data_IF_290277719193
#
_entry.id   IF_290277719193
#
_cell.length_a   1.000
_cell.length_b   1.000
_cell.length_c   1.000
_cell.angle_alpha   90.00
_cell.angle_beta   90.00
_cell.angle_gamma   90.00
#
_symmetry.space_group_name_H-M   'P 1'
#
loop_
_entity.id
_entity.type
_entity.pdbx_description
1 polymer ?
#
# COMPACT_ATOMS: atom_id res chain seq x y z
N UNK A 1 5.62 20.37 -3.67
CA UNK A 1 4.90 19.52 -4.02
C UNK A 1 4.68 18.23 -3.21
N UNK A 2 5.46 18.19 -2.03
CA UNK A 2 4.96 17.00 -1.19
C UNK A 2 4.57 16.99 -0.49
N UNK A 3 3.38 18.05 -0.33
CA UNK A 3 1.92 18.07 0.63
C UNK A 3 1.12 16.70 0.25
N UNK A 4 1.28 16.45 -0.91
CA UNK A 4 -0.18 15.97 -1.45
C UNK A 4 0.22 14.17 -1.04
N UNK A 5 1.49 13.84 -1.61
CA UNK A 5 1.56 12.24 -0.85
C UNK A 5 1.06 12.12 0.96
N UNK A 6 1.97 12.93 1.78
CA UNK A 6 1.72 12.59 3.23
C UNK A 6 -0.18 13.20 3.55
N UNK A 7 -0.42 14.10 2.84
CA UNK A 7 -2.28 14.40 3.06
C UNK A 7 -2.91 12.59 2.77
N UNK A 8 -2.36 12.86 0.87
CA UNK A 8 -3.44 10.77 0.81
C UNK A 8 -3.02 9.93 2.03
N UNK A 9 -1.56 9.73 2.74
CA UNK A 9 -1.64 8.42 3.80
C UNK A 9 -2.58 8.69 4.49
N UNK A 10 -2.39 10.18 5.34
CA UNK A 10 -3.65 10.06 6.29
C UNK A 10 -5.02 10.00 5.78
N UNK A 11 -5.02 10.63 4.57
CA UNK A 11 -6.55 10.45 4.29
C UNK A 11 -7.01 9.17 4.07
N UNK A 12 -6.02 8.51 3.90
CA UNK A 12 -6.17 6.47 3.68
C UNK A 12 -6.45 6.14 4.86
N UNK A 13 -5.43 6.40 5.53
CA UNK A 13 -5.71 6.01 7.22
C UNK A 13 -6.98 6.48 8.05
N UNK A 14 -7.60 7.90 7.58
CA UNK A 14 -8.87 8.17 7.98
C UNK A 14 -10.14 6.85 7.70
N UNK A 15 -10.04 7.23 6.61
CA UNK A 15 -10.88 6.27 5.50
C UNK A 15 -10.91 4.84 5.90
N UNK A 16 -9.54 4.15 6.27
CA UNK A 16 -9.31 2.88 6.70
C UNK A 16 -9.65 2.89 8.05
N UNK A 17 -10.62 3.68 9.03
CA UNK A 17 -10.76 3.25 10.12
C UNK A 17 -9.56 3.68 11.37
N UNK A 18 -8.29 4.33 10.78
CA UNK A 18 -7.40 4.34 11.67
C UNK A 18 -6.90 5.73 11.99
N UNK A 19 -6.50 5.71 13.37
CA UNK A 19 -6.26 7.06 14.05
C UNK A 19 -4.76 7.69 13.21
N UNK A 20 -4.51 9.09 13.51
CA UNK A 20 -3.50 9.47 12.99
C UNK A 20 -2.30 9.08 13.95
N UNK A 21 -2.58 8.99 15.00
CA UNK A 21 -1.35 8.74 16.35
C UNK A 21 -0.71 7.31 15.91
N UNK A 22 -1.18 6.53 14.88
CA UNK A 22 -0.52 5.18 13.99
C UNK A 22 0.73 5.49 14.22
N UNK A 23 1.53 4.72 14.52
CA UNK A 23 2.97 4.21 13.34
C UNK A 23 3.12 4.26 12.26
N UNK A 24 3.78 5.04 11.53
CA UNK A 24 3.97 5.02 10.01
C UNK A 24 5.67 4.89 9.54
N UNK A 25 5.83 3.82 9.49
CA UNK A 25 7.32 3.78 8.84
C UNK A 25 7.34 3.78 7.32
N UNK A 26 8.00 5.26 6.76
CA UNK A 26 8.15 4.87 5.23
C UNK A 26 8.96 4.06 4.84
N UNK A 27 8.92 3.15 4.04
CA UNK A 27 9.90 2.20 3.13
C UNK A 27 10.11 2.90 1.76
N UNK A 28 11.27 2.41 0.99
CA UNK A 28 11.60 3.06 -0.03
C UNK A 28 10.76 2.73 -1.45
N UNK A 29 9.08 3.12 -1.36
CA UNK A 29 8.21 3.02 -2.14
C UNK A 29 6.85 2.66 -1.53
N UNK A 30 7.06 2.15 -0.19
CA UNK A 30 5.46 1.95 0.56
C UNK A 30 5.47 2.46 1.94
N UNK A 31 4.36 3.11 2.69
CA UNK A 31 4.93 3.13 4.29
C UNK A 31 3.45 1.83 4.74
N UNK A 32 4.32 1.26 5.64
CA UNK A 32 3.36 0.30 6.45
C UNK A 32 3.09 0.86 7.89
N UNK A 33 1.81 0.69 8.17
CA UNK A 33 1.44 1.24 9.12
C UNK A 33 1.43 0.24 10.74
N UNK A 34 1.50 0.72 11.19
CA UNK A 34 1.02 -0.23 12.92
C UNK A 34 1.97 -1.40 12.69
N UNK A 35 3.50 -1.16 12.04
CA UNK A 35 4.56 -2.25 11.88
C UNK A 35 3.86 -3.44 10.58
N UNK A 36 2.43 -3.90 10.40
CA UNK A 36 2.08 -4.81 9.11
C UNK A 36 0.43 -4.40 9.07
N UNK A 37 -0.40 -3.80 9.83
CA UNK A 37 -1.83 -3.54 9.71
C UNK A 37 -2.20 -3.04 8.53
N UNK A 38 -1.94 -2.00 8.02
CA UNK A 38 -1.82 -1.74 6.80
C UNK A 38 -0.74 -1.06 6.32
N UNK A 39 -0.55 -1.43 4.70
CA UNK A 39 0.38 -0.86 3.97
C UNK A 39 -0.14 -0.24 2.55
N UNK A 40 0.33 1.08 2.37
CA UNK A 40 -0.10 2.25 1.59
C UNK A 40 1.58 2.36 0.59
N UNK A 41 0.88 1.64 -0.89
CA UNK A 41 1.87 2.28 -2.38
C UNK A 41 1.32 3.11 -2.73
N UNK A 42 1.97 4.49 -2.50
CA UNK A 42 1.12 5.49 -2.85
C UNK A 42 2.25 6.30 -4.17
N UNK A 43 3.71 6.25 -4.31
CA UNK A 43 4.48 6.65 -5.06
C UNK A 43 4.77 5.90 -6.26
N UNK A 44 5.11 4.78 -6.17
CA UNK A 44 5.45 3.81 -7.78
C UNK A 44 4.79 2.16 -6.73
N UNK A 45 4.89 1.26 -7.84
CA UNK A 45 4.37 -0.31 -7.29
C UNK A 45 5.71 -0.95 -8.43
N UNK A 46 6.17 -1.99 -7.80
CA UNK A 46 7.15 -3.16 -8.53
C UNK A 46 6.96 -4.22 -7.92
N UNK A 47 7.84 -5.24 -8.78
CA UNK A 47 7.70 -6.89 -8.37
C UNK A 47 8.27 -6.45 -7.12
N UNK A 48 9.55 -5.50 -7.13
CA UNK A 48 10.44 -6.14 -5.90
C UNK A 48 9.41 -5.35 -4.29
N UNK A 49 8.81 -4.19 -4.68
CA UNK A 49 7.89 -3.69 -3.67
C UNK A 49 6.74 -4.37 -3.31
N UNK A 50 6.07 -5.48 -3.90
CA UNK A 50 5.24 -6.16 -3.96
C UNK A 50 5.60 -7.63 -2.64
N UNK A 51 6.82 -7.86 -3.28
CA UNK A 51 7.59 -8.60 -2.56
C UNK A 51 7.68 -8.66 -1.01
N UNK A 52 8.74 -7.36 -1.12
CA UNK A 52 8.68 -6.97 0.41
C UNK A 52 7.49 -6.53 1.08
N UNK A 53 6.36 -5.53 0.50
CA UNK A 53 5.27 -5.69 1.18
C UNK A 53 4.91 -7.19 1.61
N UNK A 54 4.56 -8.13 0.54
CA UNK A 54 3.92 -9.58 1.02
C UNK A 54 4.92 -10.25 2.21
N UNK A 55 6.20 -9.62 2.55
CA UNK A 55 7.19 -10.72 3.51
C UNK A 55 6.96 -9.66 4.74
N UNK A 56 6.36 -8.87 4.30
CA UNK A 56 6.11 -7.67 6.11
C UNK A 56 4.56 -8.78 6.41
N UNK A 57 3.66 -9.44 5.38
CA UNK A 57 2.58 -10.02 5.81
C UNK A 57 1.20 -8.60 6.25
N UNK A 58 1.12 -7.83 5.48
CA UNK A 58 0.60 -6.89 6.21
C UNK A 58 -0.86 -7.50 5.88
N UNK A 59 -2.05 -7.02 7.07
CA UNK A 59 -3.28 -7.14 6.82
C UNK A 59 -4.64 -6.80 5.50
N UNK A 60 -3.90 -5.42 5.20
CA UNK A 60 -4.36 -4.60 4.59
C UNK A 60 -3.49 -4.11 3.54
N UNK A 61 -3.66 -3.95 2.22
CA UNK A 61 -2.63 -3.19 1.06
C UNK A 61 -3.53 -2.54 0.72
N UNK A 62 -3.62 -0.86 0.27
CA UNK A 62 -4.02 0.23 -0.03
C UNK A 62 -2.68 0.75 -1.29
N UNK A 63 -3.12 0.79 -2.48
CA UNK A 63 -2.40 1.05 -3.63
C UNK A 63 -3.32 1.96 -4.32
N UNK A 64 -2.69 2.98 -5.02
CA UNK A 64 -3.13 3.85 -6.11
C UNK A 64 -3.48 2.89 -7.82
N UNK A 65 -4.40 2.99 -8.39
CA UNK A 65 -4.60 2.92 -9.55
C UNK A 65 -3.88 3.52 -10.67
N UNK A 66 -3.46 4.78 -10.23
CA UNK A 66 -2.63 5.16 -11.62
C UNK A 66 -0.74 4.90 -11.33
N UNK A 67 -0.44 4.74 -10.32
CA UNK A 67 0.77 3.83 -10.27
C UNK A 67 1.03 2.21 -10.80
N UNK A 68 -0.64 1.75 -11.27
CA UNK A 68 -0.53 0.74 -12.45
C UNK A 68 -0.74 0.87 -13.70
N UNK A 69 -1.05 2.63 -14.19
CA UNK A 69 -1.24 2.99 -15.39
C UNK A 69 -0.04 2.38 -16.47
N UNK A 70 -0.74 1.39 -17.26
CA UNK A 70 0.55 0.81 -18.25
C UNK A 70 1.05 -0.73 -17.95
N UNK A 71 0.85 -1.04 -16.73
CA UNK A 71 1.22 -2.35 -16.23
C UNK A 71 -0.16 -2.73 -15.36
N UNK A 72 -0.93 -3.32 -16.18
CA UNK A 72 -2.04 -3.87 -15.86
C UNK A 72 -1.69 -5.71 -15.21
N UNK A 73 -0.94 -5.90 -15.94
CA UNK A 73 -0.54 -7.49 -15.94
C UNK A 73 0.13 -7.08 -13.83
N UNK A 74 1.01 -6.49 -13.72
CA UNK A 74 1.82 -6.12 -12.52
C UNK A 74 0.56 -5.97 -11.67
N UNK A 75 -0.72 -5.56 -11.65
CA UNK A 75 -1.86 -5.15 -10.82
C UNK A 75 -2.69 -6.30 -10.54
N UNK A 76 -2.86 -7.24 -11.90
CA UNK A 76 -3.46 -8.37 -11.92
C UNK A 76 -2.55 -9.58 -10.62
N UNK A 77 -0.97 -9.25 -11.10
CA UNK A 77 -0.46 -10.28 -10.44
C UNK A 77 -0.15 -9.88 -9.06
N UNK A 78 -0.17 -8.58 -8.38
CA UNK A 78 -0.50 -7.94 -6.96
C UNK A 78 -1.59 -8.38 -6.36
N UNK A 79 -3.01 -8.32 -7.18
CA UNK A 79 -4.24 -8.49 -6.34
C UNK A 79 -4.35 -10.25 -6.48
N UNK A 80 -3.92 -10.83 -7.47
CA UNK A 80 -3.65 -12.58 -6.81
C UNK A 80 -2.21 -12.82 -5.64
N UNK A 81 -1.39 -12.89 -5.51
CA UNK A 81 -0.73 -12.86 -4.75
C UNK A 81 -0.88 -12.24 -3.54
N UNK A 82 -1.45 -10.71 -2.88
CA UNK A 82 -2.16 -10.81 -1.71
C UNK A 82 -2.85 -11.13 -1.39
N UNK A 83 -4.06 -11.58 -2.52
CA UNK A 83 -5.27 -12.71 -2.09
C UNK A 83 -4.69 -14.22 -2.09
N UNK A 84 -3.82 -14.40 -2.30
CA UNK A 84 -3.27 -15.82 -1.82
C UNK A 84 -2.36 -15.77 -0.53
N UNK A 85 -1.97 -15.04 0.17
CA UNK A 85 -1.12 -14.70 0.92
C UNK A 85 -2.05 -14.10 1.82
N UNK A 86 -3.97 -14.02 1.47
CA UNK A 86 -4.93 -13.55 3.02
C UNK A 86 -4.53 -12.21 2.70
N UNK A 87 -4.28 -11.09 2.16
CA UNK A 87 -4.02 -9.80 2.32
C UNK A 87 -5.03 -8.95 2.00
N UNK A 88 -6.00 -8.26 2.23
CA UNK A 88 -7.01 -7.26 1.66
C UNK A 88 -6.29 -6.74 0.55
N UNK A 89 -6.14 -6.63 -0.62
CA UNK A 89 -5.39 -5.27 -1.43
C UNK A 89 -6.68 -4.72 -2.15
N UNK A 90 -6.34 -3.20 -2.18
CA UNK A 90 -7.29 -2.09 -2.10
C UNK A 90 -6.82 -1.30 -3.54
N UNK A 91 -7.81 -1.05 -4.30
CA UNK A 91 -6.96 -0.21 -5.44
C UNK A 91 -7.82 1.76 -5.62
N UNK A 92 -7.19 2.37 -5.65
CA UNK A 92 -8.05 3.61 -5.60
C UNK A 92 -7.51 4.91 -6.42
#
# INVERSE_FOLDING_TARGET
ENANLQNMVYELLLKSGKDLNVNIETCNGYHLIEGNELALILEKVDEQIITEVLTKQPKKVIALDRIFKGNDQLKTNTALQMKDAGVEFKTI
#
